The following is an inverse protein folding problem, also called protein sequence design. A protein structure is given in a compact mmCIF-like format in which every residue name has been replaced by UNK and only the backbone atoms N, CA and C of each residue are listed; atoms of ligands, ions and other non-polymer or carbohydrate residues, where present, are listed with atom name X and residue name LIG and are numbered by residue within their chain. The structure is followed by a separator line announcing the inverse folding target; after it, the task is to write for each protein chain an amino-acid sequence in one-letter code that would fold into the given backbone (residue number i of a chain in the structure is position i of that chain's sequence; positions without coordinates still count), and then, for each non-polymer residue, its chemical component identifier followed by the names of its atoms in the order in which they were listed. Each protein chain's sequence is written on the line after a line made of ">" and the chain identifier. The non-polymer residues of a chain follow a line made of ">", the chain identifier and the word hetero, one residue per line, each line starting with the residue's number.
data_IF_610010648151
#
_entry.id   IF_610010648151
#
_cell.length_a   1.000
_cell.length_b   1.000
_cell.length_c   1.000
_cell.angle_alpha   90.00
_cell.angle_beta   90.00
_cell.angle_gamma   90.00
#
_symmetry.space_group_name_H-M   'P 1'
#
loop_
_entity.id
_entity.type
_entity.pdbx_description
1 polymer ?
#
# COMPACT_ATOMS: atom_id res chain seq x y z
N UNK A 1 -13.01 7.87 -22.01
CA UNK A 1 -12.38 6.72 -21.77
C UNK A 1 -11.01 6.99 -21.41
N UNK A 2 -9.89 6.92 -21.94
CA UNK A 2 -8.39 7.26 -21.01
C UNK A 2 -8.88 7.99 -19.87
N UNK A 3 -8.97 9.43 -20.05
CA UNK A 3 -8.79 10.45 -18.74
C UNK A 3 -9.95 9.90 -17.56
N UNK A 4 -10.95 9.50 -17.82
CA UNK A 4 -11.68 9.01 -16.68
C UNK A 4 -11.26 8.31 -15.73
N UNK A 5 -11.03 6.83 -16.76
CA UNK A 5 -10.14 5.85 -15.97
C UNK A 5 -9.11 6.02 -15.23
N UNK A 6 -7.94 7.27 -16.08
CA UNK A 6 -6.56 7.57 -14.94
C UNK A 6 -6.79 8.41 -13.83
N UNK A 7 -7.84 9.48 -14.12
CA UNK A 7 -8.67 10.09 -12.97
C UNK A 7 -8.96 8.95 -11.36
N UNK A 8 -9.97 8.02 -11.95
CA UNK A 8 -10.27 7.24 -11.54
C UNK A 8 -8.93 6.20 -10.20
N UNK A 9 -8.24 6.24 -11.34
CA UNK A 9 -6.63 5.18 -10.52
C UNK A 9 -6.44 5.52 -10.00
N UNK A 10 -5.71 7.26 -9.81
CA UNK A 10 -5.44 7.93 -9.25
C UNK A 10 -6.39 8.36 -7.95
N UNK A 11 -7.25 8.44 -8.13
CA UNK A 11 -7.77 8.60 -7.01
C UNK A 11 -8.04 7.84 -6.05
N UNK A 12 -8.50 6.26 -6.68
CA UNK A 12 -8.08 5.25 -5.50
C UNK A 12 -7.00 4.55 -5.44
N UNK A 13 -5.81 5.04 -5.91
CA UNK A 13 -4.58 4.57 -5.28
C UNK A 13 -4.17 5.95 -4.29
N UNK A 14 -4.65 7.26 -4.17
CA UNK A 14 -4.71 8.07 -3.49
C UNK A 14 -5.28 7.61 -1.62
N UNK A 15 -6.30 6.91 -1.87
CA UNK A 15 -7.04 6.42 -0.86
C UNK A 15 -6.48 5.10 -0.26
N UNK A 16 -5.86 4.21 -1.33
CA UNK A 16 -5.26 3.07 -0.90
C UNK A 16 -4.04 3.42 0.25
N UNK A 17 -2.92 3.93 -0.76
CA UNK A 17 -1.61 4.58 -0.12
C UNK A 17 -1.69 5.23 1.14
N UNK A 18 -2.84 6.10 1.51
CA UNK A 18 -2.83 6.72 2.82
C UNK A 18 -3.04 5.85 4.19
N UNK A 19 -4.25 4.49 3.83
CA UNK A 19 -4.13 3.63 4.93
C UNK A 19 -3.03 2.55 5.11
N UNK A 20 -2.62 2.20 3.84
CA UNK A 20 -1.37 1.13 4.17
C UNK A 20 -1.90 -0.11 4.55
N UNK A 21 -0.70 -1.33 4.38
CA UNK A 21 -1.19 -2.52 4.63
C UNK A 21 -2.42 -3.37 3.76
N UNK A 22 -2.52 -4.12 4.30
CA UNK A 22 -4.12 -4.89 4.04
C UNK A 22 -5.16 -4.30 3.48
N UNK A 23 -5.57 -3.14 4.49
CA UNK A 23 -6.26 -2.11 3.34
C UNK A 23 -6.63 -1.74 2.40
N UNK A 24 -4.98 -1.50 1.32
CA UNK A 24 -4.67 -1.61 0.07
C UNK A 24 -5.16 -2.60 -0.90
N UNK A 25 -4.68 -3.81 -0.41
CA UNK A 25 -5.74 -4.82 -1.18
C UNK A 25 -7.47 -4.66 -1.55
N UNK A 26 -7.99 -4.71 0.10
CA UNK A 26 -9.23 -4.66 0.03
C UNK A 26 -9.95 -2.80 -0.49
N UNK A 27 -9.24 -1.84 -0.92
CA UNK A 27 -9.62 -0.92 -1.56
C UNK A 27 -9.56 -0.89 -3.16
N UNK A 28 -8.20 -1.58 -3.82
CA UNK A 28 -8.08 -1.56 -4.95
C UNK A 28 -9.41 -2.90 -5.34
N UNK A 29 -9.43 -4.03 -4.62
CA UNK A 29 -10.28 -4.98 -4.91
C UNK A 29 -12.01 -4.48 -4.98
N UNK A 30 -12.18 -3.23 -3.93
CA UNK A 30 -13.59 -2.79 -4.06
C UNK A 30 -13.51 -1.59 -5.15
N UNK A 31 -12.61 -0.77 -5.68
CA UNK A 31 -12.44 0.01 -6.42
C UNK A 31 -12.55 -0.42 -8.02
N UNK A 32 -12.05 -2.03 -8.61
CA UNK A 32 -12.45 -2.58 -9.46
C UNK A 32 -13.64 -2.95 -9.53
N UNK A 33 -14.15 -3.42 -8.66
CA UNK A 33 -15.48 -4.02 -8.42
C UNK A 33 -16.77 -3.01 -8.68
N UNK A 34 -16.72 -1.77 -7.85
CA UNK A 34 -17.52 -1.09 -8.44
C UNK A 34 -17.51 -0.13 -9.79
N UNK A 35 -16.16 0.17 -10.23
CA UNK A 35 -15.93 0.09 -11.57
C UNK A 35 -16.48 -0.98 -12.77
N UNK A 36 -16.35 -2.18 -12.60
CA UNK A 36 -17.25 -3.32 -13.34
C UNK A 36 -18.74 -3.14 -13.05
N UNK A 37 -19.19 -2.40 -12.08
CA UNK A 37 -20.79 -3.39 -11.90
C UNK A 37 -21.25 -1.71 -12.21
N UNK A 38 -20.65 -0.64 -12.16
CA UNK A 38 -21.38 0.52 -12.72
C UNK A 38 -21.08 0.84 -14.10
N UNK A 39 -20.26 0.73 -14.77
CA UNK A 39 -19.53 1.00 -15.93
C UNK A 39 -19.77 -0.03 -16.92
N UNK A 40 -20.11 -1.12 -16.89
CA UNK A 40 -20.61 -2.48 -17.55
C UNK A 40 -19.66 -2.57 -18.85
N UNK A 41 -18.20 -2.64 -18.38
CA UNK A 41 -17.11 -3.09 -19.33
C UNK A 41 -16.77 -4.65 -19.58
N UNK A 42 -17.27 -5.17 -20.60
CA UNK A 42 -16.98 -6.23 -20.51
C UNK A 42 -15.92 -6.83 -19.87
N UNK A 43 -15.19 -7.88 -18.56
CA UNK A 43 -14.38 -7.60 -18.11
C UNK A 43 -13.12 -8.90 -19.15
N UNK A 44 -12.24 -7.86 -19.44
CA UNK A 44 -11.30 -8.54 -20.18
C UNK A 44 -10.38 -9.61 -19.52
N UNK A 45 -10.16 -10.53 -20.51
CA UNK A 45 -9.55 -11.52 -20.03
C UNK A 45 -8.05 -11.52 -18.78
N UNK A 46 -8.96 -12.18 -17.58
CA UNK A 46 -8.53 -11.73 -16.42
C UNK A 46 -6.76 -11.86 -16.17
N UNK A 47 -6.03 -10.97 -15.85
CA UNK A 47 -4.92 -10.69 -16.04
C UNK A 47 -4.00 -11.36 -15.10
N UNK A 48 -3.64 -12.42 -15.57
CA UNK A 48 -3.06 -13.44 -13.87
C UNK A 48 -1.61 -12.91 -13.68
N UNK A 49 -1.23 -11.96 -14.89
CA UNK A 49 0.56 -11.36 -14.49
C UNK A 49 0.34 -10.34 -13.48
N UNK A 50 -0.79 -9.20 -13.41
CA UNK A 50 -1.01 -8.56 -12.75
C UNK A 50 -1.27 -9.06 -11.36
N UNK A 51 -2.10 -9.60 -11.15
CA UNK A 51 -2.24 -10.56 -10.22
C UNK A 51 -1.03 -11.15 -9.11
N UNK A 52 -0.21 -11.73 -10.16
CA UNK A 52 1.05 -11.83 -9.47
C UNK A 52 1.62 -11.20 -8.81
N UNK A 53 1.80 -9.94 -9.37
CA UNK A 53 2.84 -8.88 -9.50
C UNK A 53 2.59 -7.86 -7.71
N UNK A 54 1.06 -8.04 -8.00
CA UNK A 54 0.76 -7.73 -6.44
C UNK A 54 0.78 -8.45 -5.43
N UNK A 55 0.39 -10.02 -5.59
CA UNK A 55 0.44 -11.22 -4.56
C UNK A 55 2.19 -10.75 -3.71
N UNK A 56 2.95 -11.10 -5.02
CA UNK A 56 4.39 -10.88 -4.70
C UNK A 56 4.90 -9.54 -4.06
N UNK A 57 5.03 -8.49 -4.58
CA UNK A 57 4.85 -7.39 -3.75
C UNK A 57 4.33 -7.13 -2.26
N UNK A 58 3.00 -7.74 -2.11
CA UNK A 58 2.01 -7.52 -0.48
C UNK A 58 2.92 -9.04 0.19
N UNK A 59 3.39 -10.02 -0.22
CA UNK A 59 4.18 -11.07 0.24
C UNK A 59 5.86 -10.48 0.83
N UNK A 60 5.84 -9.80 -0.05
CA UNK A 60 7.26 -9.20 0.35
C UNK A 60 7.18 -7.63 1.46
N UNK A 61 6.35 -7.51 1.31
CA UNK A 61 5.80 -6.35 1.97
C UNK A 61 5.41 -6.63 3.46
N UNK A 62 4.90 -7.89 3.71
CA UNK A 62 4.33 -8.06 4.53
C UNK A 62 5.33 -9.48 5.96
N UNK A 63 6.60 -10.23 4.95
CA UNK A 63 7.93 -10.53 5.50
C UNK A 63 8.70 -9.65 6.19
N UNK A 64 8.52 -8.24 5.26
CA UNK A 64 9.02 -6.92 6.54
C UNK A 64 8.52 -6.25 7.12
N UNK A 65 6.98 -6.70 7.59
CA UNK A 65 6.40 -6.41 8.62
C UNK A 65 6.94 -7.42 9.74
N UNK A 66 6.45 -8.61 9.37
CA UNK A 66 6.65 -9.58 10.29
C UNK A 66 8.52 -9.97 10.71
N UNK A 67 9.29 -9.57 10.04
CA UNK A 67 10.59 -9.29 10.17
C UNK A 67 11.10 -8.69 11.55
N UNK A 68 10.01 -7.31 11.68
CA UNK A 68 9.87 -6.48 12.89
C UNK A 68 10.96 -5.32 12.31
N UNK A 69 11.38 -5.11 10.95
CA UNK A 69 12.14 -4.42 10.90
C UNK A 69 11.65 -2.41 10.71
N UNK A 70 10.43 -2.79 10.66
CA UNK A 70 9.43 -1.23 11.40
C UNK A 70 9.54 -1.09 12.54
N UNK A 71 9.75 -2.09 13.37
CA UNK A 71 9.87 -1.87 15.06
C UNK A 71 11.06 -1.87 15.64
N UNK A 72 11.93 -2.00 14.99
CA UNK A 72 13.76 -1.59 14.98
C UNK A 72 13.69 -0.62 14.23
N UNK A 73 13.76 -0.37 13.41
CA UNK A 73 13.80 1.51 12.81
C UNK A 73 13.22 2.45 13.85
N UNK A 74 11.92 1.99 14.53
CA UNK A 74 11.65 3.06 15.58
C UNK A 74 12.03 2.89 16.88
N UNK A 75 12.70 1.66 17.00
CA UNK A 75 13.28 1.98 18.60
C UNK A 75 14.96 2.25 18.39
N UNK A 76 15.26 1.66 17.21
CA UNK A 76 16.88 2.55 17.19
C UNK A 76 16.70 4.57 17.00
N UNK A 77 15.25 5.24 16.59
CA UNK A 77 15.22 6.18 16.39
C UNK A 77 15.24 6.65 18.00
N UNK A 78 14.38 6.06 19.22
CA UNK A 78 14.37 6.65 20.18
C UNK A 78 15.67 6.79 20.68
N UNK A 79 16.62 6.12 20.92
CA UNK A 79 17.82 5.60 21.17
C UNK A 79 18.69 6.36 20.79
N UNK A 80 18.70 7.10 19.51
CA UNK A 80 19.56 8.47 19.33
C UNK A 80 18.83 9.70 19.44
N UNK A 81 17.39 9.97 19.79
CA UNK A 81 17.39 11.02 20.83
C UNK A 81 17.23 11.17 22.12
N UNK A 82 17.55 9.78 22.59
CA UNK A 82 17.93 9.89 24.00
C UNK A 82 19.33 10.15 23.99
N UNK A 83 20.06 9.64 23.13
CA UNK A 83 21.78 9.72 23.20
C UNK A 83 22.43 11.41 23.13
N UNK A 84 21.47 11.95 21.91
CA UNK A 84 21.42 12.98 21.74
C UNK A 84 20.59 14.38 22.54
N UNK A 85 19.43 13.91 23.61
CA UNK A 85 19.50 14.47 24.78
C UNK A 85 20.50 14.55 25.73
N UNK A 86 21.43 13.68 26.12
CA UNK A 86 21.81 13.57 27.12
C UNK A 86 23.47 13.71 26.73
N UNK A 87 23.59 13.95 25.76
CA UNK A 87 24.82 15.54 25.36
C UNK A 87 24.45 16.55 25.12
N UNK A 88 23.29 17.56 24.58
CA UNK A 88 22.78 18.40 25.29
C UNK A 88 22.95 19.13 26.25
N UNK A 89 22.76 17.87 27.49
CA UNK A 89 22.29 18.61 29.19
C UNK A 89 23.72 18.35 29.58
N UNK A 90 25.08 18.56 29.09
CA UNK A 90 26.06 18.88 29.66
C UNK A 90 26.37 19.93 28.84
#
# INVERSE_FOLDING_TARGET
>A
MFWTELCFILVALMIGARIGGVFLGMVGGLGVGVMVFIFGLTPSTPPIDVILIILSVVLAAASLQASGGWIYWSNWRKKFCVATLVTLRY
#
